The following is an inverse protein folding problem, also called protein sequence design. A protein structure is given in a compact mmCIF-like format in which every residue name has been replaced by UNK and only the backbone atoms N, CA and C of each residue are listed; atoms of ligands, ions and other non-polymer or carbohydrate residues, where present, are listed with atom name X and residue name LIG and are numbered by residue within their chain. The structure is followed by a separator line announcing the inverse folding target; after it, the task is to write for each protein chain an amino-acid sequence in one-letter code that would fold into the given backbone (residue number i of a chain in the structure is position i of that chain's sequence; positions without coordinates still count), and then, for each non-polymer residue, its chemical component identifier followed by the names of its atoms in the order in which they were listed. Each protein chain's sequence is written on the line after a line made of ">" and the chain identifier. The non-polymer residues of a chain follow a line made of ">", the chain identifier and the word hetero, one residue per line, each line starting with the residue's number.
data_IF_593337939451
#
_entry.id   IF_593337939451
#
_cell.length_a   1.000
_cell.length_b   1.000
_cell.length_c   1.000
_cell.angle_alpha   90.00
_cell.angle_beta   90.00
_cell.angle_gamma   90.00
#
_symmetry.space_group_name_H-M   'P 1'
#
loop_
_entity.id
_entity.type
_entity.pdbx_description
1 polymer ?
#
# COMPACT_ATOMS: atom_id res chain seq x y z
N UNK A 1 18.16 -31.24 -8.58
CA UNK A 1 19.11 -30.19 -8.16
C UNK A 1 19.54 -29.93 -10.19
N UNK A 2 20.62 -30.64 -10.22
CA UNK A 2 20.68 -30.28 -11.64
C UNK A 2 20.01 -29.89 -12.71
N UNK A 3 18.71 -30.05 -12.86
CA UNK A 3 17.72 -30.13 -13.58
C UNK A 3 17.86 -28.15 -14.13
N UNK A 4 18.01 -27.36 -12.76
CA UNK A 4 17.90 -25.94 -12.12
C UNK A 4 19.16 -25.54 -12.88
N UNK A 5 19.87 -25.89 -12.76
CA UNK A 5 21.66 -25.72 -13.24
C UNK A 5 22.10 -25.89 -14.32
N UNK A 6 21.31 -26.90 -14.68
CA UNK A 6 21.67 -27.22 -15.86
C UNK A 6 21.01 -26.02 -17.21
N UNK A 7 19.33 -25.79 -16.56
CA UNK A 7 18.80 -24.79 -17.34
C UNK A 7 19.33 -23.33 -17.45
N UNK A 8 19.91 -22.84 -16.15
CA UNK A 8 20.67 -21.92 -15.95
C UNK A 8 21.60 -21.75 -16.38
N UNK A 9 22.69 -22.51 -16.65
CA UNK A 9 23.58 -22.52 -17.81
C UNK A 9 23.19 -22.38 -19.18
N UNK A 10 22.39 -22.58 -19.56
CA UNK A 10 21.77 -22.39 -21.23
C UNK A 10 21.87 -20.68 -20.88
N UNK A 11 21.09 -20.37 -19.65
CA UNK A 11 20.70 -18.88 -19.77
C UNK A 11 21.87 -17.76 -19.37
N UNK A 12 23.06 -18.56 -18.95
CA UNK A 12 24.43 -17.57 -18.50
C UNK A 12 24.80 -17.59 -19.89
N UNK A 13 24.93 -18.64 -20.86
CA UNK A 13 25.35 -18.56 -22.02
C UNK A 13 24.52 -17.48 -22.61
N UNK A 14 23.31 -17.63 -22.93
CA UNK A 14 22.11 -16.21 -24.01
C UNK A 14 23.00 -15.17 -22.82
N UNK A 15 22.92 -14.92 -22.07
CA UNK A 15 23.67 -13.66 -21.58
C UNK A 15 24.79 -13.35 -21.59
N UNK A 16 25.53 -13.92 -22.06
CA UNK A 16 26.88 -14.42 -22.15
C UNK A 16 27.06 -13.40 -23.65
N UNK A 17 25.89 -14.13 -24.77
CA UNK A 17 26.48 -13.43 -26.10
C UNK A 17 25.68 -12.49 -26.80
N UNK A 18 24.74 -11.95 -25.10
CA UNK A 18 23.97 -10.61 -25.55
C UNK A 18 25.20 -9.22 -25.79
N UNK A 19 25.18 -8.49 -26.47
CA UNK A 19 25.53 -7.21 -26.46
C UNK A 19 25.33 -6.40 -25.48
N UNK A 20 26.34 -5.30 -25.08
CA UNK A 20 26.05 -4.89 -23.53
C UNK A 20 25.12 -3.78 -23.65
N UNK A 21 24.73 -3.00 -24.60
CA UNK A 21 23.53 -2.16 -24.67
C UNK A 21 22.23 -3.15 -24.31
N UNK A 22 22.34 -4.43 -24.92
CA UNK A 22 20.59 -5.21 -24.51
C UNK A 22 20.94 -6.42 -23.01
N UNK A 23 22.25 -6.10 -22.34
CA UNK A 23 22.41 -6.82 -21.19
C UNK A 23 21.84 -5.66 -19.76
N UNK A 24 21.67 -4.33 -19.94
CA UNK A 24 21.70 -3.43 -18.99
C UNK A 24 20.01 -3.19 -18.94
N UNK A 25 19.29 -3.07 -20.00
CA UNK A 25 17.95 -2.78 -20.06
C UNK A 25 17.21 -4.38 -19.66
N UNK A 26 17.85 -5.23 -19.75
CA UNK A 26 16.99 -6.71 -19.52
C UNK A 26 17.32 -6.75 -18.42
N UNK A 27 18.70 -6.68 -17.42
CA UNK A 27 18.63 -6.41 -16.02
C UNK A 27 17.87 -5.63 -14.97
N UNK A 28 17.17 -4.30 -16.00
CA UNK A 28 16.38 -3.34 -15.71
C UNK A 28 15.27 -3.74 -15.57
N UNK A 29 14.91 -4.22 -16.44
CA UNK A 29 13.23 -5.37 -16.85
C UNK A 29 13.60 -6.21 -15.83
N UNK A 30 14.14 -6.41 -15.13
CA UNK A 30 13.98 -7.70 -14.14
C UNK A 30 14.21 -7.51 -12.72
N UNK A 31 15.06 -6.35 -12.68
CA UNK A 31 15.30 -6.05 -11.46
C UNK A 31 14.05 -4.77 -10.73
N UNK A 32 13.15 -3.83 -11.88
CA UNK A 32 12.69 -3.37 -11.40
C UNK A 32 11.40 -3.87 -10.76
N UNK A 33 10.70 -4.82 -11.55
CA UNK A 33 9.32 -5.38 -11.06
C UNK A 33 10.45 -6.62 -10.06
N UNK A 34 10.91 -6.93 -9.90
CA UNK A 34 11.50 -7.56 -8.63
C UNK A 34 11.65 -6.46 -7.42
N UNK A 35 12.29 -5.25 -7.98
CA UNK A 35 12.04 -4.35 -6.26
C UNK A 35 10.49 -3.90 -5.83
N UNK A 36 9.59 -3.71 -6.83
CA UNK A 36 8.05 -3.21 -7.25
C UNK A 36 7.45 -4.34 -6.48
N UNK A 37 8.13 -6.10 -7.09
CA UNK A 37 7.45 -6.93 -6.06
C UNK A 37 8.10 -7.05 -4.30
N UNK A 38 8.89 -6.90 -4.06
CA UNK A 38 9.68 -7.10 -2.99
C UNK A 38 8.78 -5.62 -2.35
N UNK A 39 8.76 -4.68 -2.02
CA UNK A 39 7.94 -3.30 -2.11
C UNK A 39 6.47 -3.63 -1.38
N UNK A 40 6.04 -4.22 -2.32
CA UNK A 40 4.15 -4.89 -2.99
C UNK A 40 4.08 -5.52 -1.53
N UNK A 41 5.19 -6.65 -1.46
CA UNK A 41 5.27 -7.88 -0.66
C UNK A 41 5.35 -6.88 1.10
N UNK A 42 6.49 -6.51 1.17
CA UNK A 42 6.26 -6.27 2.45
C UNK A 42 5.29 -5.14 2.53
N UNK A 43 4.93 -4.00 2.08
CA UNK A 43 3.63 -3.62 2.71
C UNK A 43 2.03 -4.18 2.63
N UNK A 44 1.98 -5.12 2.30
CA UNK A 44 1.15 -6.47 2.55
C UNK A 44 1.42 -6.94 3.88
N UNK A 45 2.88 -7.18 4.59
CA UNK A 45 3.07 -8.17 5.05
C UNK A 45 2.60 -7.05 6.34
N UNK A 46 3.34 -5.95 5.89
CA UNK A 46 2.97 -4.73 7.26
C UNK A 46 1.57 -4.51 7.30
N UNK A 47 1.02 -4.33 6.32
CA UNK A 47 -0.65 -4.60 6.43
C UNK A 47 -1.22 -5.39 7.36
N UNK A 48 -0.97 -6.69 6.64
CA UNK A 48 -1.66 -7.92 8.07
C UNK A 48 -1.06 -7.72 9.00
N UNK A 49 -0.06 -7.55 9.23
CA UNK A 49 0.83 -7.31 10.79
C UNK A 49 -0.06 -6.61 11.69
N UNK A 50 -0.24 -5.12 10.95
CA UNK A 50 -0.74 -4.17 11.26
C UNK A 50 -2.38 -4.31 11.61
N UNK A 51 -3.04 -4.81 11.08
CA UNK A 51 -4.20 -5.15 11.30
C UNK A 51 -4.44 -6.58 12.64
N UNK A 52 -3.75 -7.13 12.52
CA UNK A 52 -3.36 -8.08 13.66
C UNK A 52 -3.53 -7.33 14.81
N UNK A 53 -2.24 -6.20 14.89
CA UNK A 53 -1.98 -5.76 16.37
C UNK A 53 -2.83 -4.56 16.71
N UNK A 54 -3.42 -3.98 15.31
CA UNK A 54 -5.03 -3.31 15.61
C UNK A 54 -6.20 -3.60 16.04
N UNK A 55 -5.48 -4.69 17.13
CA UNK A 55 -7.65 -5.89 17.29
C UNK A 55 -7.83 -4.23 18.02
N UNK A 56 -9.22 -4.44 17.65
CA UNK A 56 -10.31 -3.17 18.09
C UNK A 56 -9.85 -2.00 18.14
N UNK A 57 -10.07 -0.63 17.62
CA UNK A 57 -10.52 0.45 17.88
C UNK A 57 -11.60 0.42 17.39
N UNK A 58 -12.31 0.49 18.56
CA UNK A 58 -13.50 0.49 18.66
C UNK A 58 -14.18 1.38 17.67
N UNK A 59 -15.15 0.90 16.87
CA UNK A 59 -15.72 1.57 15.67
C UNK A 59 -16.03 3.20 16.06
N UNK A 60 -15.16 4.00 15.57
CA UNK A 60 -14.84 5.44 16.40
C UNK A 60 -16.37 6.11 15.43
N UNK A 61 -17.17 6.27 15.63
CA UNK A 61 -18.78 6.73 15.35
C UNK A 61 -18.41 7.91 14.62
N UNK A 62 -19.01 7.60 13.40
CA UNK A 62 -18.57 8.52 12.39
C UNK A 62 -18.61 10.00 13.10
N UNK A 63 -17.83 10.95 12.77
CA UNK A 63 -17.30 12.67 12.86
C UNK A 63 -18.40 13.44 12.52
N UNK A 64 -19.74 12.95 12.29
CA UNK A 64 -21.03 13.44 11.67
C UNK A 64 -21.84 12.98 13.00
N UNK A 65 -21.99 12.17 13.88
CA UNK A 65 -22.67 11.72 15.07
C UNK A 65 -22.93 12.92 16.18
N UNK A 66 -22.32 13.86 16.10
CA UNK A 66 -22.61 15.19 16.79
C UNK A 66 -23.98 15.78 16.87
N UNK A 67 -24.54 15.66 17.86
CA UNK A 67 -26.17 16.11 17.98
C UNK A 67 -26.06 18.16 17.75
N UNK A 68 -26.11 18.23 16.79
CA UNK A 68 -26.52 19.31 16.13
C UNK A 68 -27.42 20.61 16.52
N UNK A 69 -27.68 19.79 18.16
CA UNK A 69 -29.07 20.49 18.88
C UNK A 69 -28.86 21.50 19.87
N UNK A 70 -27.39 21.70 19.82
CA UNK A 70 -27.07 22.35 21.66
C UNK A 70 -27.16 23.39 21.16
N UNK A 71 -27.44 24.44 20.12
CA UNK A 71 -27.22 25.20 19.52
C UNK A 71 -28.19 26.26 19.46
N UNK A 72 -29.67 25.83 19.72
CA UNK A 72 -30.42 27.23 19.98
C UNK A 72 -30.94 27.81 21.24
N UNK A 73 -30.15 29.13 22.17
CA UNK A 73 -29.96 29.63 23.20
C UNK A 73 -31.37 30.78 22.49
N UNK A 74 -32.64 30.49 22.54
CA UNK A 74 -33.38 31.85 23.18
C UNK A 74 -33.32 33.00 22.43
N UNK A 75 -33.36 32.59 21.25
CA UNK A 75 -33.75 34.26 20.31
C UNK A 75 -34.77 34.66 19.56
N UNK A 76 -35.40 34.16 20.71
CA UNK A 76 -37.22 34.36 20.23
C UNK A 76 -38.33 35.14 21.39
N UNK A 77 -38.03 35.96 22.90
CA UNK A 77 -38.40 36.61 23.62
C UNK A 77 -38.13 38.27 23.41
N UNK A 78 -37.74 38.52 22.20
CA UNK A 78 -37.39 40.14 22.53
C UNK A 78 -38.38 41.08 21.63
N UNK A 79 -39.35 40.14 21.09
CA UNK A 79 -40.41 40.65 20.20
C UNK A 79 -41.72 41.27 20.41
N UNK A 80 -41.56 40.82 21.71
CA UNK A 80 -43.45 40.95 22.26
C UNK A 80 -43.18 41.78 23.63
N UNK A 81 -42.37 42.83 23.16
CA UNK A 81 -43.02 44.21 24.75
C UNK A 81 -42.47 45.28 24.33
N UNK A 82 -42.70 45.82 23.07
CA UNK A 82 -42.76 47.37 23.68
C UNK A 82 -43.42 48.42 22.38
#
# INVERSE_FOLDING_TARGET
>A
MESIARWWDGVELWLAQLPFFLQFPLVMAVLLPAALGVARFIDRVVDEASARLSGDPEAEPPVGALPTDVREPRLREGRTRS
#
